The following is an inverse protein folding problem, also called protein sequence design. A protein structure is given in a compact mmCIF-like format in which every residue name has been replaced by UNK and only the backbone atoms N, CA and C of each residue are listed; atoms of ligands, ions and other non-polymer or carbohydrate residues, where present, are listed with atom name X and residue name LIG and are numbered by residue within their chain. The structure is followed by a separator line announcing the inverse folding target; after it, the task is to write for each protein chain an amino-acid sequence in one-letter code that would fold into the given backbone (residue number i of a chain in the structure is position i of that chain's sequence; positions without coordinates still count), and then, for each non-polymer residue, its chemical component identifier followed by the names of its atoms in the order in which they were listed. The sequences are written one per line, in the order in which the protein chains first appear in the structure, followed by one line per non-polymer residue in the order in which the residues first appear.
data_IF_447368123592
#
_entry.id   IF_447368123592
#
_cell.length_a   1.000
_cell.length_b   1.000
_cell.length_c   1.000
_cell.angle_alpha   90.00
_cell.angle_beta   90.00
_cell.angle_gamma   90.00
#
_symmetry.space_group_name_H-M   'P 1'
#
loop_
_entity.id
_entity.type
_entity.pdbx_description
1 polymer ?
#
# COMPACT_ATOMS: atom_id res chain seq x y z
N UNK A 1 -7.26 2.51 -4.48
CA UNK A 1 -6.43 3.66 -4.54
C UNK A 1 -4.74 2.69 -5.06
N UNK A 2 -4.14 1.69 -4.05
CA UNK A 2 -3.32 0.97 -3.66
C UNK A 2 -3.29 0.12 -5.31
N UNK A 3 -3.96 -0.81 -5.51
CA UNK A 3 -3.85 -1.24 -7.19
C UNK A 3 -3.79 -0.03 -8.19
N UNK A 4 -4.75 0.93 -8.15
CA UNK A 4 -4.57 2.17 -9.33
C UNK A 4 -3.44 2.81 -9.32
N UNK A 5 -2.87 3.19 -8.06
CA UNK A 5 -0.95 3.44 -8.11
C UNK A 5 -0.24 2.97 -8.48
N UNK A 6 0.01 1.25 -8.14
CA UNK A 6 0.63 0.16 -8.82
C UNK A 6 1.13 0.10 -7.74
N UNK A 7 0.69 -0.03 -6.77
CA UNK A 7 1.36 -0.28 -5.15
C UNK A 7 1.50 -1.71 -4.73
N UNK A 8 0.45 -2.77 -5.22
CA UNK A 8 0.29 -3.58 -5.49
C UNK A 8 -0.88 -4.02 -6.62
N UNK A 9 -0.51 -5.75 -6.71
CA UNK A 9 -1.74 -6.69 -7.72
C UNK A 9 -1.89 -7.52 -6.60
N UNK A 10 -2.73 -8.18 -7.32
CA UNK A 10 -3.71 -9.80 -6.93
C UNK A 10 -2.26 -10.41 -6.99
N UNK A 11 -1.49 -10.80 -7.27
CA UNK A 11 -0.19 -11.62 -6.58
C UNK A 11 0.59 -10.95 -5.58
N UNK A 12 0.77 -9.92 -4.86
CA UNK A 12 1.15 -9.24 -3.86
C UNK A 12 0.79 -9.83 -2.74
N UNK A 13 2.31 -10.33 -2.21
CA UNK A 13 2.21 -10.74 -1.10
C UNK A 13 3.15 -9.85 -0.07
N UNK A 14 2.19 -9.73 1.44
CA UNK A 14 2.73 -8.97 2.81
C UNK A 14 3.19 -9.63 3.70
N UNK A 15 4.81 -9.53 3.50
CA UNK A 15 5.63 -10.19 4.59
C UNK A 15 5.46 -9.91 5.56
N UNK A 16 4.88 -11.18 6.68
CA UNK A 16 4.57 -11.14 8.47
C UNK A 16 6.23 -10.98 8.57
N UNK A 17 5.88 -10.43 9.68
CA UNK A 17 7.70 -10.47 10.56
C UNK A 17 7.84 -11.48 11.66
N UNK A 18 6.83 -12.07 12.16
CA UNK A 18 7.11 -13.17 13.35
C UNK A 18 6.10 -12.58 14.67
N UNK A 19 5.70 -11.41 14.69
CA UNK A 19 5.29 -10.88 15.77
C UNK A 19 3.58 -11.44 16.56
N UNK A 20 3.87 -12.32 17.13
CA UNK A 20 2.65 -13.02 17.60
C UNK A 20 1.55 -12.08 18.26
N UNK A 21 0.01 -11.73 17.31
CA UNK A 21 -0.85 -11.08 18.14
C UNK A 21 -2.05 -11.61 19.15
N UNK A 22 -2.86 -10.91 18.84
CA UNK A 22 -4.40 -11.23 19.35
C UNK A 22 -5.00 -12.08 18.80
N UNK A 23 -5.44 -12.02 18.04
CA UNK A 23 -5.76 -12.33 16.51
C UNK A 23 -5.05 -13.50 15.51
N UNK A 24 -5.87 -14.52 15.57
CA UNK A 24 -4.64 -15.64 14.77
C UNK A 24 -4.49 -15.33 13.49
N UNK A 25 -5.78 -14.58 12.57
CA UNK A 25 -6.30 -14.28 11.02
C UNK A 25 -4.81 -13.18 10.98
N UNK A 26 -4.31 -12.72 11.55
CA UNK A 26 -3.55 -11.76 11.28
C UNK A 26 -2.01 -11.91 11.61
N UNK A 27 -1.54 -13.58 11.46
CA UNK A 27 -0.56 -14.38 11.91
C UNK A 27 -0.06 -14.76 10.90
N UNK A 28 0.81 -14.31 9.88
CA UNK A 28 1.81 -14.67 8.58
C UNK A 28 1.06 -14.39 7.69
N UNK A 29 2.02 -14.30 6.85
CA UNK A 29 1.71 -13.99 5.21
C UNK A 29 0.43 -13.30 5.04
N UNK A 30 0.21 -12.19 3.96
CA UNK A 30 -0.90 -11.67 3.60
C UNK A 30 -0.77 -11.21 2.27
N UNK A 31 -2.02 -11.68 1.41
CA UNK A 31 -2.86 -10.92 0.00
C UNK A 31 -3.69 -10.29 0.33
N UNK A 32 -3.75 -9.54 -0.87
CA UNK A 32 -4.77 -7.84 -1.06
C UNK A 32 -6.06 -8.83 -0.42
N UNK A 33 -6.58 -9.94 -0.68
CA UNK A 33 -7.87 -10.44 -0.45
C UNK A 33 -8.05 -10.91 0.93
N UNK A 34 -6.54 -11.45 1.75
CA UNK A 34 -6.47 -11.73 3.09
C UNK A 34 -6.72 -10.71 3.91
N UNK A 35 -5.97 -9.72 3.65
CA UNK A 35 -5.56 -8.22 4.21
C UNK A 35 -7.36 -7.58 4.27
N UNK A 36 -8.09 -7.47 2.94
CA UNK A 36 -8.97 -6.76 3.14
C UNK A 36 -10.28 -7.68 4.11
N UNK A 37 -10.46 -8.80 4.00
CA UNK A 37 -11.47 -9.77 4.64
C UNK A 37 -11.20 -9.86 6.40
N UNK A 38 -9.58 -10.08 6.52
CA UNK A 38 -9.52 -9.81 7.82
C UNK A 38 -9.26 -8.36 8.77
N UNK A 39 -9.19 -7.40 7.90
CA UNK A 39 -8.94 -6.03 8.25
C UNK A 39 -7.49 -5.67 9.04
N UNK A 40 -6.12 -6.88 8.15
CA UNK A 40 -5.04 -7.22 8.88
C UNK A 40 -4.37 -5.58 9.36
N UNK A 41 -4.30 -5.19 10.29
CA UNK A 41 -3.80 -3.57 10.24
C UNK A 41 -2.60 -3.40 10.16
N UNK A 42 -1.35 -4.51 10.43
CA UNK A 42 -0.08 -4.27 10.03
C UNK A 42 0.46 -3.90 8.86
N UNK A 43 -0.52 -4.82 7.51
CA UNK A 43 -0.62 -4.34 6.24
C UNK A 43 -1.21 -3.27 5.91
N UNK A 44 -2.38 -2.71 6.68
CA UNK A 44 -2.41 -1.29 6.52
C UNK A 44 -1.63 -0.33 6.50
N UNK A 45 -0.74 -0.35 7.62
CA UNK A 45 0.80 0.33 8.11
C UNK A 45 1.77 0.33 7.05
N UNK A 46 2.08 -0.57 6.66
CA UNK A 46 2.80 -0.99 5.32
C UNK A 46 2.58 -0.24 4.30
N UNK A 47 1.13 -0.30 4.20
CA UNK A 47 0.99 0.65 2.47
C UNK A 47 0.54 2.29 2.59
N UNK A 48 0.42 2.39 3.83
CA UNK A 48 -0.22 4.24 3.91
C UNK A 48 0.60 5.09 3.24
N UNK A 49 2.05 4.82 4.17
CA UNK A 49 3.48 5.66 3.56
C UNK A 49 3.59 5.80 1.74
N UNK A 50 3.36 4.44 1.64
CA UNK A 50 3.35 4.30 0.03
C UNK A 50 2.31 5.27 -0.85
N UNK A 51 1.29 4.76 -0.29
CA UNK A 51 0.14 6.09 -0.82
C UNK A 51 0.35 7.74 -0.65
N UNK A 52 0.98 7.71 0.55
CA UNK A 52 1.58 9.35 0.55
C UNK A 52 2.65 9.52 0.06
N UNK A 53 3.38 9.11 -1.16
CA UNK A 53 4.64 9.14 -1.42
C UNK A 53 3.94 9.12 -2.96
N UNK A 54 3.39 8.02 -3.33
CA UNK A 54 2.85 8.22 -4.53
C UNK A 54 1.62 9.27 -5.05
N UNK A 55 0.91 9.72 -4.25
CA UNK A 55 0.07 11.20 -4.24
C UNK A 55 1.51 12.33 -4.50
N UNK A 56 2.06 12.66 -3.72
CA UNK A 56 3.01 13.61 -3.60
C UNK A 56 3.84 13.23 -4.79
N UNK A 57 4.70 12.43 -5.74
CA UNK A 57 4.66 11.50 -6.97
C UNK A 57 4.11 13.01 -8.05
N UNK A 58 2.49 12.28 -7.81
CA UNK A 58 1.77 12.34 -9.07
C UNK A 58 1.33 14.31 -8.65
N UNK A 59 1.59 14.93 -7.85
CA UNK A 59 1.53 16.12 -7.86
C UNK A 59 2.56 16.69 -8.39
N UNK A 60 3.57 16.58 -8.01
CA UNK A 60 4.86 16.89 -8.53
C UNK A 60 5.08 17.16 -10.13
N UNK A 61 4.70 16.05 -10.47
CA UNK A 61 4.60 15.46 -11.95
C UNK A 61 3.56 16.60 -13.26
N UNK A 62 2.36 16.22 -12.28
CA UNK A 62 1.02 17.13 -12.68
C UNK A 62 1.83 18.67 -13.08
N UNK A 63 2.63 19.15 -11.79
CA UNK A 63 2.86 20.63 -12.06
C UNK A 63 3.63 21.37 -13.06
N UNK A 64 4.82 20.06 -13.30
CA UNK A 64 5.58 20.23 -14.04
C UNK A 64 5.12 19.69 -15.49
N UNK A 65 4.31 19.40 -15.90
CA UNK A 65 3.24 19.61 -16.94
C UNK A 65 2.64 21.17 -17.45
N UNK A 66 2.69 21.74 -16.30
CA UNK A 66 1.86 23.05 -16.96
C UNK A 66 2.58 24.13 -16.58
N UNK A 67 4.73 23.64 -16.97
CA UNK A 67 5.30 25.39 -16.93
C UNK A 67 5.72 24.93 -18.20
N UNK A 68 5.03 26.75 -19.02
CA UNK A 68 5.41 27.11 -20.34
C UNK A 68 6.88 27.03 -20.26
N UNK A 69 7.57 26.36 -21.62
CA UNK A 69 8.40 26.49 -22.23
C UNK A 69 8.77 28.14 -22.40
N UNK A 70 9.65 28.83 -22.05
CA UNK A 70 9.82 30.31 -22.24
C UNK A 70 11.33 30.10 -23.00
#
# INVERSE_FOLDING_TARGET
MAFNQGIMNQKTVFKWDGKKGVIPEHEGDQTPNSWLKYSVLWVSQQITPQLGYARIKHIFVSNLTLVPKF
#
